data_IF_356841108948
#
_entry.id   IF_356841108948
#
_cell.length_a   1.000
_cell.length_b   1.000
_cell.length_c   1.000
_cell.angle_alpha   90.00
_cell.angle_beta   90.00
_cell.angle_gamma   90.00
#
_symmetry.space_group_name_H-M   'P 1'
#
loop_
_entity.id
_entity.type
_entity.pdbx_description
1 polymer ?
#
# COMPACT_ATOMS: atom_id res chain seq x y z
N UNK A 1 -8.16 15.56 -7.78
CA UNK A 1 -6.89 16.20 -7.57
C UNK A 1 -6.87 16.89 -6.63
N UNK A 2 -5.08 16.46 -5.77
CA UNK A 2 -4.79 17.20 -4.28
C UNK A 2 -4.23 18.31 -4.96
N UNK A 3 -4.88 19.35 -4.80
CA UNK A 3 -3.73 20.95 -4.67
C UNK A 3 -2.39 20.28 -4.10
N UNK A 4 -1.15 20.78 -4.24
CA UNK A 4 -0.07 20.69 -3.82
C UNK A 4 0.02 21.78 -2.94
N UNK A 5 -0.18 21.17 -1.52
CA UNK A 5 -0.27 21.79 -0.37
C UNK A 5 1.27 22.36 -0.53
N UNK A 6 1.38 23.71 -0.84
CA UNK A 6 2.32 24.33 -1.01
C UNK A 6 3.43 24.84 0.74
N UNK A 7 4.02 23.74 0.58
CA UNK A 7 4.93 23.48 1.40
C UNK A 7 5.91 24.58 1.84
N UNK A 8 6.16 25.39 2.96
CA UNK A 8 6.60 26.79 3.25
C UNK A 8 8.42 26.47 2.37
N UNK A 9 8.68 27.21 1.43
CA UNK A 9 10.35 26.44 1.00
C UNK A 9 11.36 27.12 2.05
N UNK A 10 10.73 27.74 3.11
CA UNK A 10 11.68 28.21 4.24
C UNK A 10 12.13 27.45 5.16
N UNK A 11 10.86 26.32 5.08
CA UNK A 11 10.79 25.58 6.34
C UNK A 11 11.50 24.52 5.57
N UNK A 12 11.26 23.95 4.59
CA UNK A 12 11.70 22.76 3.97
C UNK A 12 13.13 22.83 4.09
N UNK A 13 13.53 24.01 3.19
CA UNK A 13 15.20 24.66 3.92
C UNK A 13 15.94 24.00 4.84
N UNK A 14 15.13 24.54 6.21
CA UNK A 14 15.48 24.58 7.34
C UNK A 14 15.57 23.37 7.65
N UNK A 15 14.40 22.28 7.55
CA UNK A 15 14.43 20.49 7.95
C UNK A 15 15.39 19.93 7.14
N UNK A 16 15.77 20.28 5.98
CA UNK A 16 17.08 19.40 5.06
C UNK A 16 18.17 19.72 5.74
N UNK A 17 18.44 21.35 6.20
CA UNK A 17 20.02 21.89 6.65
C UNK A 17 19.54 20.91 7.84
N UNK A 18 18.94 20.39 8.73
CA UNK A 18 18.53 20.09 10.29
C UNK A 18 18.95 18.18 10.33
N UNK A 19 18.69 17.82 8.82
CA UNK A 19 18.60 16.27 8.82
C UNK A 19 17.21 15.78 8.99
N UNK A 20 16.54 16.50 9.23
CA UNK A 20 15.01 16.17 9.60
C UNK A 20 14.48 15.64 8.72
N UNK A 21 14.57 15.99 7.27
CA UNK A 21 14.16 15.29 6.03
C UNK A 21 15.03 15.33 4.75
N UNK A 22 15.42 13.65 5.07
CA UNK A 22 16.57 13.23 4.11
C UNK A 22 15.47 12.93 2.85
N UNK A 23 16.63 12.64 2.06
CA UNK A 23 16.19 12.38 0.26
C UNK A 23 15.70 10.86 0.11
N UNK A 24 15.33 10.20 1.16
CA UNK A 24 15.15 8.77 1.57
C UNK A 24 13.51 8.46 1.23
N UNK A 25 13.07 7.54 0.50
CA UNK A 25 12.07 6.70 -0.07
C UNK A 25 11.76 5.78 1.01
N UNK A 26 10.57 5.59 1.35
CA UNK A 26 10.17 4.23 2.70
C UNK A 26 10.71 3.43 1.80
N UNK A 27 10.95 3.01 0.38
CA UNK A 27 11.66 1.49 -0.16
C UNK A 27 12.92 1.73 -0.04
N UNK A 28 13.60 2.54 0.06
CA UNK A 28 14.76 2.98 0.65
C UNK A 28 14.83 2.24 2.08
N UNK A 29 14.69 3.10 3.05
CA UNK A 29 14.26 2.24 4.47
C UNK A 29 14.22 1.22 4.41
N UNK A 30 13.35 0.27 3.69
CA UNK A 30 12.54 -0.90 3.84
C UNK A 30 14.15 -2.13 2.65
N UNK A 31 14.35 -1.40 1.55
CA UNK A 31 15.44 -2.19 1.30
C UNK A 31 16.96 -2.42 2.04
N UNK A 32 17.15 -1.56 2.50
CA UNK A 32 18.20 -1.26 3.67
C UNK A 32 17.83 -1.93 5.03
N UNK A 33 16.68 -2.09 5.11
CA UNK A 33 16.22 -3.19 6.30
C UNK A 33 16.05 -4.80 6.23
N UNK A 34 15.64 -4.93 4.63
CA UNK A 34 15.50 -6.52 4.02
C UNK A 34 17.55 -6.53 3.90
N UNK A 35 18.27 -5.72 3.29
CA UNK A 35 19.95 -6.19 3.41
C UNK A 35 20.57 -6.60 5.01
N UNK A 36 19.89 -5.65 5.92
CA UNK A 36 20.30 -5.73 7.19
C UNK A 36 19.45 -7.17 8.05
N UNK A 37 18.69 -7.22 7.68
CA UNK A 37 17.88 -8.10 8.80
C UNK A 37 16.86 -9.36 7.94
N UNK A 38 17.86 -10.29 6.95
CA UNK A 38 16.80 -10.63 5.85
C UNK A 38 16.08 -12.13 6.40
N UNK A 39 16.84 -12.59 7.08
CA UNK A 39 16.26 -13.92 8.06
C UNK A 39 15.45 -13.62 9.27
N UNK A 40 15.19 -12.44 10.08
CA UNK A 40 14.83 -11.96 10.66
C UNK A 40 12.90 -11.65 10.52
N UNK A 41 12.11 -12.30 11.27
CA UNK A 41 10.95 -12.82 11.09
C UNK A 41 10.09 -11.30 11.44
N UNK A 42 9.14 -10.62 10.26
CA UNK A 42 8.93 -9.54 9.98
C UNK A 42 7.10 -9.54 10.25
N UNK A 43 6.26 -10.04 9.86
CA UNK A 43 5.40 -10.71 9.61
C UNK A 43 4.20 -11.70 10.25
N UNK A 44 3.63 -11.81 10.95
CA UNK A 44 2.89 -13.41 11.48
C UNK A 44 1.71 -12.72 11.37
N UNK A 45 0.72 -13.73 10.77
CA UNK A 45 -0.56 -13.10 10.64
C UNK A 45 -1.96 -13.94 11.63
N UNK A 46 -2.68 -13.84 11.93
CA UNK A 46 -3.54 -14.42 12.54
C UNK A 46 -4.20 -15.75 11.64
N UNK A 47 -4.04 -16.29 10.40
CA UNK A 47 -4.12 -16.95 9.76
C UNK A 47 -2.76 -18.31 10.09
N UNK A 48 -1.91 -17.85 10.43
CA UNK A 48 -0.51 -18.87 10.55
C UNK A 48 0.67 -18.05 9.87
N UNK A 49 0.44 -17.28 9.21
CA UNK A 49 1.60 -16.96 8.14
C UNK A 49 2.72 -16.58 8.43
N UNK A 50 3.83 -16.93 7.99
CA UNK A 50 5.49 -15.99 8.78
C UNK A 50 5.94 -15.47 7.80
N UNK A 51 6.88 -14.74 7.48
CA UNK A 51 7.27 -14.15 6.88
C UNK A 51 8.39 -13.54 7.30
N UNK A 52 9.79 -13.75 6.77
CA UNK A 52 11.01 -12.80 7.24
C UNK A 52 11.14 -11.92 5.94
N UNK A 53 12.02 -11.09 6.28
CA UNK A 53 12.18 -9.87 5.67
C UNK A 53 12.37 -10.14 4.04
N UNK A 54 12.84 -10.79 3.91
CA UNK A 54 13.52 -11.44 2.78
C UNK A 54 12.51 -12.47 2.00
N UNK A 55 11.81 -13.09 2.34
CA UNK A 55 10.90 -13.71 1.95
C UNK A 55 9.39 -12.44 1.81
N UNK A 56 9.05 -11.76 2.53
CA UNK A 56 8.06 -10.93 2.27
C UNK A 56 8.62 -10.12 0.96
N UNK A 57 9.83 -9.48 0.92
CA UNK A 57 10.46 -8.67 -0.09
C UNK A 57 10.22 -9.38 -1.65
N UNK A 58 10.39 -10.57 -1.61
CA UNK A 58 10.76 -11.73 -2.71
C UNK A 58 9.05 -11.74 -3.18
N UNK A 59 8.03 -11.70 -2.53
CA UNK A 59 6.55 -12.08 -2.44
C UNK A 59 5.81 -10.77 -2.78
N UNK A 60 6.18 -9.44 -2.44
CA UNK A 60 6.11 -7.87 -2.99
C UNK A 60 6.27 -7.86 -4.15
N UNK A 61 7.90 -8.79 -4.64
CA UNK A 61 8.48 -8.32 -5.58
C UNK A 61 7.30 -8.83 -7.14
N UNK A 62 6.83 -10.31 -6.70
CA UNK A 62 5.96 -11.01 -7.38
C UNK A 62 4.17 -9.75 -7.56
N UNK A 63 4.02 -9.32 -6.41
CA UNK A 63 2.98 -8.69 -6.49
C UNK A 63 3.18 -7.17 -7.58
N UNK A 64 4.02 -6.66 -7.16
CA UNK A 64 4.85 -5.58 -8.18
C UNK A 64 4.60 -6.32 -9.26
N UNK A 65 5.19 -6.79 -9.85
CA UNK A 65 5.33 -7.40 -11.17
C UNK A 65 3.71 -7.73 -11.60
N UNK A 66 3.12 -8.24 -10.95
CA UNK A 66 1.64 -8.59 -11.64
C UNK A 66 1.20 -6.97 -11.38
N UNK A 67 1.32 -5.98 -10.58
CA UNK A 67 0.92 -4.66 -10.74
C UNK A 67 1.08 -4.48 -11.95
N UNK A 68 2.45 -4.56 -12.33
CA UNK A 68 2.75 -3.66 -13.59
C UNK A 68 1.98 -4.51 -14.67
N UNK A 69 1.82 -5.61 -14.93
CA UNK A 69 1.23 -6.89 -15.58
C UNK A 69 -0.31 -5.93 -15.82
N UNK A 70 -0.73 -5.26 -14.93
CA UNK A 70 -2.29 -4.65 -14.96
C UNK A 70 -2.60 -3.52 -15.66
N UNK A 71 -0.85 -2.58 -15.69
CA UNK A 71 -0.61 -1.75 -16.32
C UNK A 71 -0.64 -0.50 -15.48
N UNK A 72 -0.62 -0.63 -14.30
CA UNK A 72 -0.43 0.55 -13.17
C UNK A 72 1.01 1.25 -13.31
N UNK A 73 0.80 2.53 -13.26
CA UNK A 73 2.48 3.65 -13.52
C UNK A 73 2.36 4.29 -12.09
N UNK A 74 3.71 4.70 -11.83
CA UNK A 74 3.95 5.51 -11.19
C UNK A 74 2.96 6.73 -10.93
N UNK A 75 2.85 6.32 -9.64
CA UNK A 75 1.94 7.88 -9.55
C UNK A 75 0.44 7.34 -9.00
N UNK A 76 -0.23 6.47 -9.87
CA UNK A 76 -1.77 5.72 -9.68
C UNK A 76 -1.55 4.99 -8.73
N UNK A 77 -3.23 5.32 -8.19
CA UNK A 77 -3.69 4.73 -6.90
C UNK A 77 -3.80 3.27 -7.09
N UNK A 78 -3.36 2.39 -6.16
CA UNK A 78 -3.79 0.84 -5.80
C UNK A 78 -4.47 0.91 -4.58
N UNK A 79 -5.63 0.83 -4.38
CA UNK A 79 -6.68 0.78 -3.15
C UNK A 79 -7.18 -0.93 -2.71
N UNK A 80 -6.55 -1.07 -1.59
CA UNK A 80 -6.64 -1.95 -0.79
C UNK A 80 -7.89 -2.45 0.63
N UNK A 81 -8.48 -3.40 0.56
CA UNK A 81 -9.54 -3.11 1.65
C UNK A 81 -9.02 -4.54 2.63
N UNK A 82 -7.84 -4.74 3.08
CA UNK A 82 -7.56 -6.44 3.69
C UNK A 82 -7.69 -6.22 5.06
N UNK A 83 -7.87 -6.93 5.77
CA UNK A 83 -7.37 -7.26 7.25
C UNK A 83 -5.97 -7.21 7.27
N UNK A 84 -5.18 -7.13 8.44
CA UNK A 84 -3.59 -6.86 8.52
C UNK A 84 -3.53 -8.56 8.26
N UNK A 85 -3.57 -8.53 7.43
CA UNK A 85 -2.90 -10.00 6.44
C UNK A 85 -1.50 -9.67 5.94
N UNK A 86 -1.06 -10.60 5.65
CA UNK A 86 0.73 -10.39 5.36
C UNK A 86 0.37 -9.99 3.87
N UNK A 87 -0.97 -10.49 2.89
CA UNK A 87 -0.76 -9.58 1.92
C UNK A 87 -0.97 -7.94 2.00
N UNK A 88 -1.53 -7.67 2.87
CA UNK A 88 -1.61 -5.85 3.33
C UNK A 88 -0.29 -5.47 3.03
N UNK A 89 0.93 -5.89 4.08
CA UNK A 89 2.38 -6.07 4.02
C UNK A 89 2.55 -5.97 2.16
N UNK A 90 2.65 -6.99 1.98
CA UNK A 90 2.71 -7.38 0.34
C UNK A 90 2.20 -5.91 -0.42
N UNK A 91 0.97 -6.28 -0.59
CA UNK A 91 0.81 -4.64 -1.50
C UNK A 91 1.30 -3.32 -1.48
N UNK A 92 1.28 -2.75 -0.14
CA UNK A 92 1.93 -1.86 0.59
C UNK A 92 3.32 -1.52 -0.47
N UNK A 93 4.13 -2.82 -0.37
CA UNK A 93 5.80 -2.88 -0.46
C UNK A 93 5.93 -2.87 -2.04
N UNK A 94 4.90 -3.71 -2.41
CA UNK A 94 4.83 -3.68 -4.03
C UNK A 94 4.22 -2.22 -4.59
N UNK A 95 3.37 -1.55 -3.96
CA UNK A 95 3.34 -0.36 -4.39
C UNK A 95 4.58 0.76 -4.10
N UNK A 96 5.18 0.62 -3.05
CA UNK A 96 6.48 1.19 -2.99
C UNK A 96 7.68 0.99 -4.27
N UNK A 97 7.75 -0.07 -4.65
CA UNK A 97 8.40 -0.59 -5.62
C UNK A 97 8.26 -0.12 -6.88
N UNK A 98 6.87 0.13 -7.47
CA UNK A 98 6.36 0.35 -8.43
C UNK A 98 6.23 2.06 -8.38
N UNK A 99 6.74 2.34 -7.42
CA UNK A 99 6.47 4.01 -7.58
C UNK A 99 4.92 4.48 -7.35
N UNK A 100 4.00 3.15 -7.25
CA UNK A 100 2.56 3.43 -7.03
C UNK A 100 2.04 4.06 -5.61
N UNK A 101 0.96 4.30 -5.51
CA UNK A 101 0.34 5.01 -4.18
C UNK A 101 -0.42 4.01 -3.56
N UNK A 102 0.18 3.56 -2.29
CA UNK A 102 -0.51 2.76 -1.50
C UNK A 102 -1.78 3.26 -0.73
N UNK A 103 -3.12 2.54 -0.89
CA UNK A 103 -4.32 3.64 -0.39
C UNK A 103 -5.18 2.47 0.50
N UNK A 104 -4.56 2.22 1.38
CA UNK A 104 -5.24 1.05 2.80
C UNK A 104 -6.89 1.94 2.88
N UNK A 105 -7.89 1.09 2.83
CA UNK A 105 -9.13 1.38 3.33
C UNK A 105 -9.30 0.60 4.57
N UNK A 106 -10.11 1.09 5.72
CA UNK A 106 -10.51 0.60 6.56
C UNK A 106 -11.66 -0.49 6.45
N UNK A 107 -11.53 -1.71 6.99
CA UNK A 107 -12.32 -2.92 6.65
C UNK A 107 -13.70 -2.81 6.96
N UNK A 108 -13.82 -1.37 8.13
CA UNK A 108 -15.62 -0.93 8.84
C UNK A 108 -16.23 -0.15 7.44
N UNK A 109 -15.66 0.32 6.46
CA UNK A 109 -16.20 1.14 5.18
C UNK A 109 -17.12 0.17 4.51
N UNK A 110 -18.40 0.38 4.33
CA UNK A 110 -19.58 -0.20 3.30
C UNK A 110 -19.29 0.83 2.41
N UNK A 111 -20.63 0.38 1.18
CA UNK A 111 -20.65 0.59 0.02
C UNK A 111 -19.93 2.21 -0.64
N UNK A 112 -21.15 2.86 0.21
CA UNK A 112 -21.32 4.32 0.14
C UNK A 112 -19.58 5.27 0.34
N UNK A 113 -19.26 4.98 1.54
CA UNK A 113 -17.74 5.73 2.16
C UNK A 113 -16.64 4.62 1.14
N UNK A 114 -16.60 3.43 0.31
CA UNK A 114 -15.67 2.85 -0.07
C UNK A 114 -15.79 3.62 -1.63
N UNK A 115 -17.05 3.70 -1.92
CA UNK A 115 -17.63 4.22 -3.54
C UNK A 115 -16.92 5.51 -3.65
N UNK A 116 -17.19 6.69 -2.49
CA UNK A 116 -16.34 7.77 -2.18
C UNK A 116 -14.60 7.51 -2.12
N UNK A 117 -14.31 6.89 -1.31
CA UNK A 117 -13.14 6.75 -1.69
C UNK A 117 -12.36 6.67 -2.52
N UNK A 118 -12.74 5.45 -3.25
CA UNK A 118 -12.26 4.89 -4.28
C UNK A 118 -12.41 6.50 -5.44
N UNK A 119 -13.68 6.86 -5.77
CA UNK A 119 -13.69 8.11 -6.59
C UNK A 119 -12.64 9.23 -6.41
N UNK A 120 -12.74 9.57 -5.28
CA UNK A 120 -11.93 10.92 -4.69
C UNK A 120 -10.47 10.52 -5.21
N UNK A 121 -9.79 9.30 -4.61
CA UNK A 121 -8.57 8.72 -5.22
C UNK A 121 -8.05 8.41 -6.50
N UNK A 122 -9.30 8.19 -7.38
CA UNK A 122 -8.66 8.03 -8.83
C UNK A 122 -8.52 6.60 -8.53
N UNK A 123 -8.78 5.38 -8.15
CA UNK A 123 -8.14 4.51 -7.54
C UNK A 123 -8.05 3.32 -8.66
N UNK A 124 -6.92 3.06 -9.35
CA UNK A 124 -6.91 2.44 -10.61
C UNK A 124 -7.45 0.69 -10.26
N UNK A 125 -7.22 0.10 -9.37
CA UNK A 125 -7.77 -0.83 -9.07
C UNK A 125 -7.79 -1.07 -7.37
N UNK A 126 -8.66 -2.49 -7.13
CA UNK A 126 -9.02 -2.70 -5.72
C UNK A 126 -8.56 -3.95 -5.59
N UNK A 127 -7.99 -4.40 -4.52
CA UNK A 127 -7.94 -5.69 -3.74
C UNK A 127 -8.43 -5.97 -2.26
N UNK A 128 -9.55 -7.31 -2.02
CA UNK A 128 -9.85 -7.20 -1.11
C UNK A 128 -10.47 -8.54 -1.23
N UNK A 129 -10.59 -9.15 -0.01
CA UNK A 129 -10.97 -10.60 0.23
C UNK A 129 -12.45 -11.10 -0.49
N UNK A 130 -12.61 -12.28 -0.89
CA UNK A 130 -13.88 -12.20 -0.90
C UNK A 130 -14.86 -12.38 -0.35
N UNK A 131 -14.71 -12.91 1.33
CA UNK A 131 -15.22 -13.14 2.18
C UNK A 131 -14.62 -13.20 3.52
N UNK A 132 -14.79 -11.94 4.33
CA UNK A 132 -14.13 -11.96 5.74
C UNK A 132 -15.43 -11.31 7.14
N UNK A 133 -15.03 -12.52 8.13
CA UNK A 133 -16.51 -12.56 9.30
C UNK A 133 -17.92 -12.86 8.41
N UNK A 134 -18.90 -11.86 8.42
CA UNK A 134 -20.10 -12.09 8.10
C UNK A 134 -20.51 -11.33 6.72
N UNK A 135 -19.18 -10.85 6.49
CA UNK A 135 -20.00 -9.75 5.21
C UNK A 135 -18.96 -10.20 4.11
N UNK A 136 -19.69 -10.12 3.13
CA UNK A 136 -18.85 -10.95 1.32
C UNK A 136 -18.82 -9.18 0.66
N UNK A 137 -17.00 -8.94 0.81
CA UNK A 137 -16.64 -7.91 0.07
C UNK A 137 -16.53 -8.27 -1.49
N UNK A 138 -16.59 -9.33 -2.05
CA UNK A 138 -17.08 -9.52 -3.45
C UNK A 138 -18.00 -8.50 -4.15
N UNK A 139 -19.33 -9.10 -3.47
CA UNK A 139 -20.75 -8.29 -3.51
C UNK A 139 -20.90 -6.93 -3.31
N UNK A 140 -20.51 -6.41 -2.32
CA UNK A 140 -19.59 -4.50 -1.93
C UNK A 140 -18.98 -4.11 -2.99
N UNK A 141 -18.03 -4.67 -3.32
CA UNK A 141 -17.25 -3.93 -4.64
C UNK A 141 -18.19 -3.74 -5.92
N UNK A 142 -18.27 -4.95 -6.20
CA UNK A 142 -19.48 -4.87 -7.83
C UNK A 142 -20.73 -4.10 -7.30
N UNK A 143 -21.15 -3.72 -6.24
CA UNK A 143 -22.03 -2.93 -5.77
C UNK A 143 -21.87 -1.33 -6.19
N UNK A 144 -20.47 -0.98 -5.95
CA UNK A 144 -19.73 0.21 -6.26
C UNK A 144 -19.35 0.55 -7.40
N UNK A 145 -18.85 -0.52 -8.38
CA UNK A 145 -18.16 -0.27 -9.67
C UNK A 145 -19.55 0.32 -10.21
N UNK A 146 -20.70 -0.17 -10.53
CA UNK A 146 -21.75 0.85 -11.81
C UNK A 146 -21.95 2.28 -10.89
#
# INVERSE_FOLDING_TARGET
MFEERKINPNLQKQYREQGYWKDETLLDCWDRTVETYPDREYVVDDRGNRYTYRELDEAAGRVASYLIGLGIQPGEVVSFQLPIWSEFAMLTIACYKIGAVAHPIAMSYEEKELARSLNVTESRCYFGPTFFYKTDYEERILAVRD
#
